data_IF_347582404148
#
_entry.id   IF_347582404148
#
_cell.length_a   1.000
_cell.length_b   1.000
_cell.length_c   1.000
_cell.angle_alpha   90.00
_cell.angle_beta   90.00
_cell.angle_gamma   90.00
#
_symmetry.space_group_name_H-M   'P 1'
#
loop_
_entity.id
_entity.type
_entity.pdbx_description
1 polymer ?
#
# COMPACT_ATOMS: atom_id res chain seq x y z
N UNK A 1 -0.10 -0.76 -11.04
CA UNK A 1 0.18 0.01 -9.73
C UNK A 1 -0.58 -0.50 -8.49
N UNK A 2 -0.69 -0.85 -7.56
CA UNK A 2 -1.52 -1.67 -6.48
C UNK A 2 -1.48 -0.74 -5.57
N UNK A 3 -2.20 -0.43 -4.68
CA UNK A 3 -2.91 0.81 -3.35
C UNK A 3 -4.24 -0.09 -2.38
N UNK A 4 -3.56 0.21 -1.61
CA UNK A 4 -4.56 -0.32 -0.35
C UNK A 4 -4.50 0.78 0.80
N UNK A 5 -5.33 0.26 1.52
CA UNK A 5 -5.81 0.81 2.95
C UNK A 5 -5.44 -0.15 4.15
N UNK A 6 -4.81 -0.16 5.33
CA UNK A 6 -5.17 -0.66 6.51
C UNK A 6 -4.64 -0.66 7.41
N UNK A 7 -5.33 -0.80 8.89
CA UNK A 7 -4.37 -1.16 10.17
C UNK A 7 -3.24 -1.38 10.66
N UNK A 8 -3.21 -1.85 12.04
CA UNK A 8 -1.79 -2.19 12.81
C UNK A 8 -1.18 -2.06 12.93
N UNK A 9 -0.14 -2.28 13.28
CA UNK A 9 1.21 -1.95 14.08
C UNK A 9 2.42 -2.60 13.22
N UNK A 10 2.52 -2.14 12.22
CA UNK A 10 3.96 -2.57 11.13
C UNK A 10 4.70 -1.99 11.67
N UNK A 11 6.30 -2.72 11.57
CA UNK A 11 7.27 -1.93 12.24
C UNK A 11 8.10 -0.85 10.95
N UNK A 12 7.40 -0.32 10.82
CA UNK A 12 7.49 0.89 9.82
C UNK A 12 9.46 0.96 9.52
N UNK A 13 10.41 1.15 10.71
CA UNK A 13 11.45 0.47 10.00
C UNK A 13 12.22 -0.19 9.22
N UNK A 14 11.53 -1.48 9.04
CA UNK A 14 11.68 -2.50 8.15
C UNK A 14 10.85 -2.70 6.45
N UNK A 15 10.04 -1.15 6.45
CA UNK A 15 9.58 -1.14 5.31
C UNK A 15 10.59 -1.40 4.26
N UNK A 16 10.17 -1.83 3.10
CA UNK A 16 10.90 -2.42 2.32
C UNK A 16 10.56 -1.06 1.45
N UNK A 17 12.14 -0.95 -0.02
CA UNK A 17 11.89 0.65 -0.93
C UNK A 17 10.97 0.41 -1.72
N UNK A 18 10.38 -0.70 -2.05
CA UNK A 18 9.29 -0.98 -2.97
C UNK A 18 7.85 -0.99 -2.62
N UNK A 19 7.83 -0.04 -1.17
CA UNK A 19 6.16 0.16 -0.69
C UNK A 19 6.31 1.59 -0.06
N UNK A 20 5.22 1.95 -0.47
CA UNK A 20 5.09 3.47 0.42
C UNK A 20 4.29 3.23 1.40
N UNK A 21 4.22 3.78 2.65
CA UNK A 21 3.13 3.87 3.15
C UNK A 21 3.38 5.19 4.10
N UNK A 22 2.03 5.71 4.23
CA UNK A 22 1.91 7.07 4.68
C UNK A 22 1.10 6.85 5.74
N UNK A 23 0.46 7.43 6.92
CA UNK A 23 -0.09 7.63 7.88
C UNK A 23 -0.96 9.00 8.36
N UNK A 24 -2.00 8.39 7.96
CA UNK A 24 -3.25 10.06 8.49
C UNK A 24 -4.19 10.04 9.49
N UNK A 25 -4.22 10.37 10.39
CA UNK A 25 -5.37 10.50 11.52
C UNK A 25 -6.64 11.23 11.85
N UNK A 26 -7.02 11.12 10.31
CA UNK A 26 -8.45 11.98 10.14
C UNK A 26 -9.30 11.83 10.37
N UNK A 27 -9.95 12.63 11.10
CA UNK A 27 -11.43 12.18 11.78
C UNK A 27 -12.60 12.04 10.78
N UNK A 28 -13.11 10.56 10.85
CA UNK A 28 -13.76 9.65 10.17
C UNK A 28 -13.59 8.50 9.16
N UNK A 29 -11.49 8.36 8.81
CA UNK A 29 -11.10 6.93 8.56
C UNK A 29 -11.16 6.24 9.00
N UNK A 30 -11.30 4.77 8.63
CA UNK A 30 -11.60 3.36 9.19
C UNK A 30 -10.19 2.98 9.19
N UNK A 31 -9.06 3.44 8.41
CA UNK A 31 -8.10 3.06 7.84
C UNK A 31 -6.77 4.47 8.38
N UNK A 32 -5.59 3.36 8.73
CA UNK A 32 -4.69 4.90 9.60
C UNK A 32 -3.49 4.81 8.22
N UNK A 33 -3.33 3.52 7.49
CA UNK A 33 -2.44 3.72 6.21
C UNK A 33 -2.96 3.65 5.19
N UNK A 34 -2.01 4.63 4.19
CA UNK A 34 -2.33 4.60 2.68
C UNK A 34 -1.35 3.51 2.54
N UNK A 35 -1.50 2.61 1.51
CA UNK A 35 -0.15 1.68 0.91
C UNK A 35 -0.12 1.83 -0.28
N UNK A 36 0.94 1.59 -1.07
CA UNK A 36 1.50 1.68 -2.46
C UNK A 36 2.41 1.03 -2.96
N UNK A 37 2.02 0.08 -4.07
CA UNK A 37 3.78 -0.44 -4.28
C UNK A 37 4.49 0.57 -5.36
N UNK A 38 5.58 0.74 -5.37
CA UNK A 38 6.81 1.02 -6.43
C UNK A 38 6.66 0.44 -7.61
N UNK A 39 6.45 0.24 -8.73
CA UNK A 39 6.46 -0.86 -9.57
C UNK A 39 8.09 -1.32 -10.45
N UNK A 40 8.43 0.22 -10.70
CA UNK A 40 9.76 0.32 -10.93
C UNK A 40 10.56 -0.58 -10.21
N UNK A 41 10.52 -0.49 -8.70
CA UNK A 41 11.33 -1.28 -7.61
C UNK A 41 10.65 -2.83 -7.77
N UNK A 42 9.38 -2.58 -7.46
CA UNK A 42 8.83 -3.66 -6.82
C UNK A 42 9.06 -5.31 -8.34
N UNK A 43 8.81 -4.54 -9.78
CA UNK A 43 8.11 -5.57 -10.78
C UNK A 43 9.93 -6.38 -11.19
N UNK A 44 11.05 -5.58 -10.92
CA UNK A 44 12.33 -6.31 -11.03
C UNK A 44 12.72 -7.23 -10.08
N UNK A 45 12.23 -6.84 -8.36
CA UNK A 45 12.56 -7.78 -8.01
C UNK A 45 11.67 -8.99 -8.19
N UNK A 46 10.26 -9.09 -8.41
CA UNK A 46 9.43 -10.08 -8.65
C UNK A 46 10.24 -11.24 -10.04
N UNK A 47 10.47 -10.15 -10.90
CA UNK A 47 11.42 -11.15 -11.79
C UNK A 47 12.64 -11.57 -11.66
N UNK A 48 13.13 -11.19 -10.83
CA UNK A 48 14.62 -11.41 -10.24
C UNK A 48 14.27 -12.63 -9.32
N UNK A 49 13.21 -12.86 -8.38
CA UNK A 49 13.04 -14.11 -7.58
C UNK A 49 13.40 -12.92 -6.35
N UNK A 50 13.94 -12.33 -6.15
CA UNK A 50 13.83 -11.62 -4.77
C UNK A 50 12.52 -11.05 -3.99
N UNK A 51 11.52 -11.05 -4.59
CA UNK A 51 10.68 -10.95 -4.09
C UNK A 51 8.78 -11.94 -4.59
N UNK A 52 9.01 -12.75 -3.46
CA UNK A 52 7.85 -14.02 -3.82
C UNK A 52 6.87 -13.36 -3.63
N UNK A 53 6.10 -13.11 -4.70
CA UNK A 53 4.87 -12.60 -4.25
C UNK A 53 4.20 -12.87 -5.72
N UNK A 54 3.39 -13.43 -6.02
CA UNK A 54 2.45 -14.11 -7.10
C UNK A 54 1.74 -12.50 -7.94
N UNK A 55 1.89 -11.53 -7.64
CA UNK A 55 1.07 -9.84 -8.05
C UNK A 55 -0.11 -9.85 -8.21
N UNK A 56 -1.11 -11.08 -7.75
CA UNK A 56 -2.31 -10.83 -7.23
C UNK A 56 -2.47 -9.91 -6.33
N UNK A 57 -3.77 -9.30 -6.18
CA UNK A 57 -4.19 -8.48 -4.55
C UNK A 57 -4.28 -9.17 -3.63
N UNK A 58 -4.84 -10.45 -3.66
CA UNK A 58 -4.58 -11.31 -2.46
C UNK A 58 -3.04 -11.67 -2.11
N UNK A 59 -2.43 -11.94 -2.94
CA UNK A 59 -1.27 -12.47 -2.54
C UNK A 59 -0.05 -11.13 -2.09
N UNK A 60 -0.46 -9.95 -2.41
CA UNK A 60 -0.36 -8.76 -1.63
C UNK A 60 -0.88 -8.15 -0.56
N UNK A 61 -1.89 -8.63 0.07
CA UNK A 61 -2.23 -8.80 0.97
C UNK A 61 -2.01 -9.13 1.89
N UNK A 62 -1.95 -10.92 1.38
CA UNK A 62 -0.65 -11.52 2.60
C UNK A 62 0.04 -11.13 3.00
N UNK A 63 0.74 -10.73 2.00
CA UNK A 63 2.36 -10.26 1.95
C UNK A 63 2.26 -9.17 3.39
N UNK A 64 1.20 -8.24 3.00
CA UNK A 64 1.29 -7.17 3.83
C UNK A 64 0.88 -7.19 5.06
N UNK A 65 -0.30 -8.21 5.55
CA UNK A 65 -0.40 -8.79 6.94
C UNK A 65 0.54 -9.67 6.94
N UNK A 66 2.02 -9.99 6.93
CA UNK A 66 3.04 -10.72 7.21
C UNK A 66 3.87 -9.51 7.83
N UNK A 67 4.19 -8.37 7.02
CA UNK A 67 5.04 -7.45 7.53
C UNK A 67 3.70 -6.36 9.13
N UNK A 68 2.48 -6.80 9.44
CA UNK A 68 2.07 -6.18 10.73
C UNK A 68 1.17 -5.47 10.47
N UNK A 69 0.48 -5.31 9.00
CA UNK A 69 -0.47 -4.60 8.45
C UNK A 69 -2.01 -5.32 8.91
N UNK A 70 -3.09 -4.80 8.93
CA UNK A 70 -3.97 -5.44 9.69
C UNK A 70 -5.65 -4.78 9.06
N UNK A 71 -6.63 -5.24 8.54
CA UNK A 71 -7.76 -5.58 7.85
C UNK A 71 -7.39 -4.79 6.69
N UNK A 72 -6.30 -5.44 5.53
CA UNK A 72 -5.69 -4.62 4.48
C UNK A 72 -7.02 -5.34 3.21
N UNK A 73 -7.18 -3.48 3.10
CA UNK A 73 -8.16 -3.76 1.30
C UNK A 73 -7.84 -2.90 0.43
N UNK A 74 -7.61 -3.68 -0.64
CA UNK A 74 -7.40 -3.24 -1.96
C UNK A 74 -8.26 -1.86 -2.68
N UNK A 75 -7.56 -0.84 -1.94
CA UNK A 75 -8.23 0.44 -3.23
C UNK A 75 -7.78 0.35 -4.44
N UNK A 76 -8.65 1.58 -5.29
CA UNK A 76 -8.33 2.42 -6.46
C UNK A 76 -7.19 3.21 -5.95
N UNK A 77 -5.95 3.24 -6.66
CA UNK A 77 -5.25 4.12 -6.60
C UNK A 77 -5.90 5.80 -6.86
N UNK A 78 -6.82 5.48 -7.92
CA UNK A 78 -7.59 7.38 -7.74
C UNK A 78 -7.71 7.85 -6.61
N UNK A 79 -8.12 7.17 -5.48
CA UNK A 79 -8.57 7.67 -4.19
C UNK A 79 -6.66 8.72 -3.37
N UNK A 80 -5.93 7.99 -3.96
CA UNK A 80 -4.70 8.73 -3.78
C UNK A 80 -3.88 9.74 -4.71
N UNK A 81 -4.09 9.56 -6.06
CA UNK A 81 -2.85 10.42 -6.67
C UNK A 81 -4.28 10.63 -7.82
N UNK A 82 -5.41 10.85 -7.39
CA UNK A 82 -6.76 11.20 -8.64
C UNK A 82 -6.47 13.13 -8.48
N UNK A 83 -6.72 13.04 -9.41
CA UNK A 83 -6.79 14.89 -9.89
C UNK A 83 -7.91 15.55 -8.82
N UNK A 84 -7.62 16.12 -7.65
CA UNK A 84 -8.59 17.29 -6.94
C UNK A 84 -9.02 18.02 -7.65
N UNK A 85 -10.10 17.48 -8.52
CA UNK A 85 -10.87 18.47 -8.99
C UNK A 85 -11.34 19.57 -8.12
N UNK A 86 -11.23 20.84 -8.56
CA UNK A 86 -11.66 22.28 -8.03
C UNK A 86 -11.93 22.32 -6.31
N UNK A 87 -10.51 22.62 -5.97
CA UNK A 87 -10.85 23.04 -4.45
C UNK A 87 -9.90 24.70 -5.04
N UNK A 88 -10.57 25.38 -6.05
CA UNK A 88 -10.67 26.71 -6.13
C UNK A 88 -11.88 27.61 -5.88
N UNK A 89 -12.79 27.44 -5.19
CA UNK A 89 -14.14 28.58 -5.54
C UNK A 89 -14.30 29.44 -4.31
#
# INVERSE_FOLDING_TARGET
MQCFKANGKPDLDTIPEWLRVDYSFEANQPHFYSIWVVPWIAEPAMILGTLEIDGSPEGWIAHLESLGFEDVVQVSCVEFFGVKADRDR
#
